data_IF_317673417973
#
_entry.id   IF_317673417973
#
_cell.length_a   1.000
_cell.length_b   1.000
_cell.length_c   1.000
_cell.angle_alpha   90.00
_cell.angle_beta   90.00
_cell.angle_gamma   90.00
#
_symmetry.space_group_name_H-M   'P 1'
#
loop_
_entity.id
_entity.type
_entity.pdbx_description
1 polymer ?
#
# COMPACT_ATOMS: atom_id res chain seq x y z
N UNK A 1 -41.11 -59.22 19.05
CA UNK A 1 -40.14 -58.32 17.42
C UNK A 1 -41.08 -57.20 17.24
N UNK A 2 -40.46 -55.90 17.97
CA UNK A 2 -40.78 -54.32 17.45
C UNK A 2 -40.38 -54.13 16.27
N UNK A 3 -40.82 -53.55 15.73
CA UNK A 3 -40.46 -52.82 14.28
C UNK A 3 -39.25 -51.02 14.57
N UNK A 4 -38.09 -51.24 13.78
CA UNK A 4 -37.22 -50.53 13.40
C UNK A 4 -38.09 -49.03 14.07
N UNK A 5 -37.24 -48.09 14.42
CA UNK A 5 -37.81 -46.57 14.46
C UNK A 5 -36.94 -45.88 13.45
N UNK A 6 -37.65 -46.02 12.45
CA UNK A 6 -36.73 -44.63 11.06
C UNK A 6 -36.19 -43.83 12.06
N UNK A 7 -34.88 -42.99 12.56
CA UNK A 7 -34.42 -42.06 12.83
C UNK A 7 -34.27 -40.96 11.43
N UNK A 8 -35.43 -39.83 11.70
CA UNK A 8 -35.03 -38.92 10.48
C UNK A 8 -34.05 -38.08 10.91
N UNK A 9 -33.20 -38.59 10.12
CA UNK A 9 -31.48 -37.30 10.39
C UNK A 9 -32.54 -35.72 9.50
N UNK A 10 -33.11 -34.98 9.95
CA UNK A 10 -33.18 -33.61 9.87
C UNK A 10 -31.87 -33.18 9.96
N UNK A 11 -31.52 -33.08 8.25
CA UNK A 11 -30.40 -31.84 7.90
C UNK A 11 -30.89 -30.47 8.06
N UNK A 12 -30.19 -29.90 9.18
CA UNK A 12 -31.11 -28.46 9.24
C UNK A 12 -30.03 -27.72 8.35
N UNK A 13 -30.86 -27.54 7.27
CA UNK A 13 -30.50 -26.14 6.01
C UNK A 13 -29.94 -24.65 7.30
N UNK A 14 -28.40 -25.03 7.17
CA UNK A 14 -27.77 -23.82 7.64
C UNK A 14 -28.35 -22.97 6.99
N UNK A 15 -29.34 -22.01 7.86
CA UNK A 15 -29.61 -20.61 7.20
C UNK A 15 -28.30 -19.04 7.30
N UNK A 16 -27.97 -18.61 6.94
CA UNK A 16 -26.74 -18.03 6.97
C UNK A 16 -27.76 -16.71 7.10
N UNK A 17 -27.69 -15.53 7.96
CA UNK A 17 -27.72 -14.20 8.07
C UNK A 17 -27.18 -13.54 6.71
N UNK A 18 -27.57 -12.71 6.28
CA UNK A 18 -27.07 -11.63 5.38
C UNK A 18 -24.99 -11.03 5.81
N UNK A 19 -25.22 -10.90 6.88
CA UNK A 19 -24.17 -10.58 7.80
C UNK A 19 -22.60 -11.95 7.33
N UNK A 20 -23.74 -13.28 7.84
CA UNK A 20 -22.25 -14.04 7.75
C UNK A 20 -22.21 -14.48 6.13
N UNK A 21 -23.38 -13.81 5.44
CA UNK A 21 -22.77 -14.37 4.03
C UNK A 21 -22.18 -13.13 3.19
N UNK A 22 -22.05 -11.95 3.88
CA UNK A 22 -21.26 -10.97 3.34
C UNK A 22 -19.69 -11.54 3.79
N UNK A 23 -19.62 -11.84 5.27
CA UNK A 23 -18.46 -12.51 5.61
C UNK A 23 -18.11 -13.09 4.96
N UNK A 24 -18.53 -14.38 4.97
CA UNK A 24 -18.44 -15.51 3.89
C UNK A 24 -17.45 -15.43 2.49
N UNK A 25 -18.76 -14.87 1.66
CA UNK A 25 -18.44 -14.28 0.28
C UNK A 25 -16.70 -13.52 0.20
N UNK A 26 -16.71 -12.59 1.39
CA UNK A 26 -15.71 -11.64 1.71
C UNK A 26 -14.72 -12.60 1.55
N UNK A 27 -14.42 -12.91 3.02
CA UNK A 27 -13.55 -14.50 3.21
C UNK A 27 -12.75 -15.06 1.49
N UNK A 28 -13.84 -15.38 0.41
CA UNK A 28 -13.63 -16.15 -0.70
C UNK A 28 -12.66 -14.55 -1.55
N UNK A 29 -13.47 -13.79 -2.05
CA UNK A 29 -12.99 -12.81 -2.87
C UNK A 29 -12.13 -11.85 -2.27
N UNK A 30 -11.90 -11.71 -1.28
CA UNK A 30 -10.14 -11.05 -0.89
C UNK A 30 -9.24 -11.72 -1.60
N UNK A 31 -9.18 -13.30 -1.59
CA UNK A 31 -7.83 -13.20 -1.96
C UNK A 31 -7.86 -13.26 -3.80
N UNK A 32 -8.97 -13.79 -4.46
CA UNK A 32 -8.77 -12.97 -5.64
C UNK A 32 -8.78 -11.57 -5.85
N UNK A 33 -9.04 -10.76 -5.29
CA UNK A 33 -9.06 -9.10 -5.12
C UNK A 33 -7.18 -8.79 -5.47
N UNK A 34 -6.63 -9.61 -4.10
CA UNK A 34 -5.29 -9.32 -3.70
C UNK A 34 -4.08 -10.17 -5.00
N UNK A 35 -4.73 -11.12 -5.56
CA UNK A 35 -4.31 -12.26 -6.51
C UNK A 35 -4.46 -10.95 -8.00
N UNK A 36 -5.52 -10.36 -7.94
CA UNK A 36 -5.68 -9.54 -9.43
C UNK A 36 -4.45 -8.23 -9.35
N UNK A 37 -4.31 -7.51 -8.15
CA UNK A 37 -3.31 -6.21 -8.04
C UNK A 37 -2.20 -7.21 -8.04
N UNK A 38 -1.42 -8.25 -7.63
CA UNK A 38 -0.25 -8.91 -8.25
C UNK A 38 0.23 -9.54 -6.64
N UNK A 39 -0.60 -9.58 -5.69
CA UNK A 39 -0.69 -9.92 -4.30
C UNK A 39 0.31 -8.42 -3.59
N UNK A 40 0.05 -8.48 -2.85
CA UNK A 40 0.81 -7.78 -1.45
C UNK A 40 2.42 -8.08 -1.02
N UNK A 41 2.98 -6.70 -0.55
CA UNK A 41 3.83 -6.54 0.53
C UNK A 41 3.40 -6.02 2.09
N UNK A 42 3.42 -6.17 2.88
CA UNK A 42 2.96 -5.82 4.26
C UNK A 42 4.10 -4.65 4.53
N UNK A 43 3.92 -3.37 4.62
CA UNK A 43 4.69 -2.76 5.10
C UNK A 43 4.34 -1.84 6.65
N UNK A 44 4.86 -2.11 7.70
CA UNK A 44 5.02 -1.91 9.35
C UNK A 44 5.31 -0.43 9.24
N UNK A 45 4.63 0.26 10.00
CA UNK A 45 4.51 1.87 10.42
C UNK A 45 4.78 2.13 12.09
N UNK A 46 5.79 2.91 12.12
CA UNK A 46 4.96 3.94 13.78
C UNK A 46 3.52 4.40 13.72
N UNK A 47 2.35 4.15 14.36
CA UNK A 47 1.27 5.07 14.61
C UNK A 47 1.47 6.84 14.43
N UNK A 48 1.03 7.41 13.81
CA UNK A 48 0.97 8.80 13.98
C UNK A 48 2.26 9.50 13.50
N UNK A 49 3.32 8.74 12.90
CA UNK A 49 4.31 9.30 12.14
C UNK A 49 4.24 9.48 10.44
N UNK A 50 5.02 10.00 10.10
CA UNK A 50 5.28 10.08 8.40
C UNK A 50 6.27 8.41 8.46
N UNK A 51 5.57 7.78 7.06
CA UNK A 51 7.03 6.59 7.39
C UNK A 51 8.20 7.09 6.81
N UNK A 52 8.73 6.41 7.25
CA UNK A 52 10.54 6.93 7.95
C UNK A 52 10.90 8.18 8.05
N UNK A 53 9.79 8.63 8.81
CA UNK A 53 10.20 10.57 9.39
C UNK A 53 11.71 10.16 10.43
N UNK A 54 11.85 8.79 10.99
CA UNK A 54 13.07 9.05 11.68
C UNK A 54 14.67 8.49 11.17
N UNK A 55 14.15 8.66 9.49
CA UNK A 55 15.37 7.84 8.86
C UNK A 55 15.15 9.24 7.73
N UNK A 56 17.23 9.43 7.67
CA UNK A 56 17.57 9.91 6.68
C UNK A 56 17.58 9.64 5.30
N UNK A 57 16.68 9.26 4.56
CA UNK A 57 16.62 8.07 3.21
C UNK A 57 15.90 9.71 2.49
N UNK A 58 16.55 9.82 1.28
CA UNK A 58 16.13 10.87 0.30
C UNK A 58 14.65 10.59 -0.27
N UNK A 59 13.89 11.46 -0.35
CA UNK A 59 12.69 11.23 -1.01
C UNK A 59 12.41 10.25 -2.23
N UNK A 60 13.82 10.50 -3.08
CA UNK A 60 13.22 9.77 -4.72
C UNK A 60 13.90 8.51 -3.94
N UNK A 61 14.29 7.93 -3.23
CA UNK A 61 14.74 6.79 -2.65
C UNK A 61 14.02 5.84 -1.63
N UNK A 62 12.97 6.81 -0.62
CA UNK A 62 11.69 5.78 -0.34
C UNK A 62 10.93 5.83 -1.37
N UNK A 63 10.56 5.99 -3.05
CA UNK A 63 9.73 5.63 -3.78
C UNK A 63 10.30 4.11 -4.50
N UNK A 64 12.06 4.26 -4.44
CA UNK A 64 12.63 3.63 -5.28
C UNK A 64 12.90 2.14 -3.82
N UNK A 65 13.00 2.16 -3.00
CA UNK A 65 12.71 1.39 -1.96
C UNK A 65 11.72 0.29 -2.22
N UNK A 66 10.55 1.12 -2.03
CA UNK A 66 8.85 0.35 -1.69
C UNK A 66 8.54 -0.10 -3.06
N UNK A 67 9.38 0.37 -4.27
CA UNK A 67 9.14 -0.27 -5.45
C UNK A 67 10.41 -1.53 -5.31
N UNK A 68 11.35 -1.75 -5.18
CA UNK A 68 11.63 -2.89 -4.56
C UNK A 68 11.34 -3.99 -4.19
N UNK A 69 10.51 -3.44 -3.00
CA UNK A 69 9.89 -4.50 -2.39
C UNK A 69 8.98 -5.27 -2.99
N UNK A 70 8.34 -5.11 -3.99
CA UNK A 70 7.53 -5.59 -4.82
C UNK A 70 8.03 -6.89 -5.70
N UNK A 71 9.47 -6.80 -5.18
CA UNK A 71 10.41 -7.98 -5.89
C UNK A 71 10.79 -9.25 -4.44
N UNK A 72 10.25 -9.00 -3.36
CA UNK A 72 10.61 -10.03 -2.39
C UNK A 72 10.30 -10.89 -2.79
N UNK A 73 10.69 -12.46 -2.22
CA UNK A 73 10.39 -13.94 -2.21
C UNK A 73 8.89 -13.70 -0.97
N UNK A 74 8.66 -14.85 -1.15
CA UNK A 74 7.45 -15.23 -0.07
C UNK A 74 8.23 -16.05 1.20
N UNK A 75 9.57 -15.75 1.23
CA UNK A 75 10.24 -15.74 2.41
C UNK A 75 9.87 -17.45 3.00
N UNK A 76 9.86 -18.21 1.45
CA UNK A 76 9.85 -19.90 1.42
C UNK A 76 11.41 -20.15 2.00
N UNK A 77 12.27 -19.57 2.04
CA UNK A 77 13.67 -20.01 2.20
C UNK A 77 14.31 -18.74 3.20
N UNK A 78 14.98 -18.29 2.11
CA UNK A 78 15.99 -17.20 2.55
C UNK A 78 15.03 -15.80 3.02
N UNK A 79 14.78 -15.31 3.91
CA UNK A 79 13.81 -14.28 4.30
C UNK A 79 14.35 -12.48 3.55
N UNK A 80 13.21 -12.26 2.85
CA UNK A 80 13.02 -10.87 2.47
C UNK A 80 14.04 -10.71 1.71
N UNK A 81 14.75 -12.22 0.41
CA UNK A 81 15.54 -12.43 -0.47
C UNK A 81 14.74 -11.18 -1.46
N UNK A 82 15.63 -10.52 -2.53
CA UNK A 82 15.37 -9.93 -3.65
C UNK A 82 15.46 -10.82 -4.81
N UNK A 83 14.05 -11.45 -5.70
CA UNK A 83 14.25 -12.23 -6.53
C UNK A 83 13.21 -11.43 -7.85
N UNK A 84 13.82 -12.32 -8.87
CA UNK A 84 13.19 -12.13 -10.32
C UNK A 84 13.07 -13.21 -10.80
N UNK A 85 12.33 -13.55 -11.91
CA UNK A 85 11.99 -14.90 -12.98
C UNK A 85 13.16 -14.16 -14.06
N UNK A 86 13.73 -15.67 -14.37
CA UNK A 86 14.64 -15.57 -14.94
C UNK A 86 13.95 -16.22 -16.38
N UNK A 87 14.79 -15.48 -17.43
CA UNK A 87 14.28 -16.04 -19.16
C UNK A 87 13.35 -17.69 -19.01
N UNK A 88 13.88 -18.33 -18.55
CA UNK A 88 12.73 -20.22 -17.87
C UNK A 88 12.48 -19.55 -16.85
N UNK A 89 11.71 -18.86 -16.23
CA UNK A 89 10.70 -19.03 -15.17
C UNK A 89 11.30 -19.64 -14.22
N UNK A 90 12.42 -19.36 -13.71
CA UNK A 90 13.16 -19.61 -12.32
C UNK A 90 13.04 -18.68 -11.79
N UNK A 91 12.93 -18.71 -10.07
CA UNK A 91 13.25 -17.93 -9.25
C UNK A 91 14.22 -17.74 -8.64
N UNK A 92 15.38 -16.16 -9.73
CA UNK A 92 16.42 -15.68 -9.47
C UNK A 92 16.60 -14.99 -8.34
N UNK A 93 17.67 -15.08 -7.45
CA UNK A 93 18.75 -13.72 -6.86
C UNK A 93 18.57 -12.58 -7.49
N UNK A 94 18.26 -11.44 -7.11
CA UNK A 94 18.77 -10.47 -7.82
C UNK A 94 19.83 -9.98 -7.46
N UNK A 95 20.59 -9.61 -8.46
CA UNK A 95 22.43 -9.54 -8.65
C UNK A 95 22.12 -7.86 -8.57
N UNK A 96 23.48 -7.32 -8.56
CA UNK A 96 23.86 -5.70 -8.39
C UNK A 96 23.55 -4.93 -10.13
N UNK A 97 23.73 -5.72 -11.06
CA UNK A 97 23.28 -5.60 -12.34
C UNK A 97 22.05 -5.45 -12.54
N UNK A 98 21.08 -6.23 -12.33
CA UNK A 98 19.63 -6.46 -12.25
C UNK A 98 18.88 -5.32 -11.47
N UNK A 99 19.09 -5.17 -10.12
CA UNK A 99 18.51 -4.09 -9.65
C UNK A 99 18.77 -2.91 -9.72
N UNK A 100 19.73 -2.52 -10.31
CA UNK A 100 20.20 -0.83 -11.71
C UNK A 100 19.24 -1.30 -12.98
N UNK A 101 18.87 -2.34 -13.38
CA UNK A 101 18.33 -2.52 -14.65
C UNK A 101 16.71 -2.25 -13.83
N UNK A 102 16.24 -2.63 -13.07
CA UNK A 102 15.15 -3.22 -12.21
C UNK A 102 14.50 -1.48 -12.23
N UNK A 103 15.43 -0.80 -11.58
CA UNK A 103 15.33 0.53 -10.85
C UNK A 103 15.66 1.87 -12.08
N UNK A 104 16.11 1.12 -13.44
CA UNK A 104 15.73 2.15 -14.52
C UNK A 104 17.01 3.19 -13.89
N UNK A 105 18.39 3.00 -13.17
CA UNK A 105 19.36 4.24 -12.49
C UNK A 105 20.75 3.89 -13.56
N UNK A 106 21.11 5.26 -13.95
CA UNK A 106 22.28 5.52 -14.37
C UNK A 106 23.29 4.96 -13.35
N UNK A 107 24.69 4.17 -13.76
CA UNK A 107 26.00 4.40 -12.33
C UNK A 107 25.64 5.08 -11.19
N UNK A 108 26.03 5.90 -11.72
CA UNK A 108 26.34 7.07 -10.25
C UNK A 108 24.80 7.04 -9.31
N UNK A 109 23.66 6.99 -10.38
CA UNK A 109 22.28 7.52 -9.33
C UNK A 109 22.26 6.42 -8.27
N UNK A 110 22.01 4.88 -9.31
CA UNK A 110 22.29 3.87 -8.43
C UNK A 110 23.79 3.52 -7.31
N UNK A 111 24.72 3.76 -7.44
CA UNK A 111 25.48 4.10 -6.23
C UNK A 111 25.16 4.79 -5.13
N UNK A 112 24.89 5.73 -5.46
CA UNK A 112 23.73 7.22 -4.19
C UNK A 112 22.98 6.63 -3.63
N UNK A 113 21.77 5.90 -4.39
CA UNK A 113 21.02 5.02 -4.26
C UNK A 113 21.08 3.50 -2.61
N UNK A 114 22.28 2.94 -3.72
CA UNK A 114 22.63 1.97 -2.67
C UNK A 114 23.13 2.26 -1.43
N UNK A 115 24.31 3.39 -1.29
CA UNK A 115 24.87 3.94 -0.08
C UNK A 115 23.52 4.35 0.54
N UNK A 116 22.43 5.10 0.28
CA UNK A 116 21.66 5.48 1.02
C UNK A 116 20.83 4.82 1.81
N UNK A 117 20.30 3.54 1.32
CA UNK A 117 19.63 2.30 2.04
C UNK A 117 20.48 1.56 2.52
N UNK A 118 21.71 0.96 2.53
CA UNK A 118 22.61 0.73 3.15
C UNK A 118 22.90 1.37 4.61
N UNK A 119 23.35 2.27 4.56
CA UNK A 119 23.48 3.62 5.84
C UNK A 119 22.37 3.57 6.69
N UNK A 120 21.21 3.29 6.05
CA UNK A 120 20.09 3.61 6.79
C UNK A 120 19.47 1.95 7.20
N UNK A 121 20.35 0.90 6.93
CA UNK A 121 19.99 -0.22 7.58
C UNK A 121 18.51 -0.88 6.69
N UNK A 122 18.09 -0.63 5.69
CA UNK A 122 17.29 -0.76 5.04
C UNK A 122 17.09 -2.09 3.70
N UNK A 123 18.03 -2.07 3.30
CA UNK A 123 18.87 -3.13 2.57
C UNK A 123 20.00 -3.86 2.49
N UNK A 124 20.25 -5.05 2.59
CA UNK A 124 21.90 -4.98 2.85
C UNK A 124 22.20 -6.43 1.69
N UNK A 125 23.54 -6.61 1.37
CA UNK A 125 24.21 -6.99 0.38
C UNK A 125 24.59 -8.75 1.09
N UNK A 126 24.90 -9.52 0.84
CA UNK A 126 25.52 -10.70 1.03
C UNK A 126 25.87 -12.02 0.17
N UNK A 127 26.56 -12.05 -0.14
CA UNK A 127 26.93 -13.69 -0.78
C UNK A 127 26.59 -13.18 -2.59
N UNK A 128 26.53 -11.83 -2.58
CA UNK A 128 26.25 -11.17 -4.05
C UNK A 128 24.67 -11.36 -4.69
N UNK A 129 23.99 -11.46 -3.52
CA UNK A 129 22.52 -11.51 -2.67
C UNK A 129 21.93 -10.34 -2.43
N UNK A 130 20.61 -9.46 -2.86
CA UNK A 130 19.82 -8.85 -1.97
C UNK A 130 18.83 -8.89 -0.49
N UNK A 131 19.34 -8.20 0.21
CA UNK A 131 17.55 -8.21 0.95
C UNK A 131 17.42 -6.84 1.68
N UNK A 132 16.26 -6.59 1.79
CA UNK A 132 15.32 -5.78 2.65
C UNK A 132 15.32 -5.81 3.91
N UNK A 133 15.03 -4.90 4.78
CA UNK A 133 15.11 -5.04 6.47
C UNK A 133 13.62 -5.35 6.30
N UNK A 134 13.95 -6.21 7.30
CA UNK A 134 12.38 -7.06 7.89
C UNK A 134 11.92 -6.40 8.95
N UNK A 135 12.65 -4.74 9.43
CA UNK A 135 11.99 -3.99 10.49
C UNK A 135 10.53 -3.17 9.96
N UNK A 136 10.60 -2.87 8.50
CA UNK A 136 9.31 -2.28 7.34
C UNK A 136 8.50 -2.84 6.89
N UNK A 137 9.25 -3.96 5.77
CA UNK A 137 8.69 -4.88 4.65
C UNK A 137 8.81 -6.53 5.03
N UNK A 138 7.71 -6.93 5.08
CA UNK A 138 8.15 -8.80 4.30
C UNK A 138 6.70 -9.41 3.41
N UNK A 139 6.88 -10.29 3.08
CA UNK A 139 5.90 -10.73 2.21
C UNK A 139 5.42 -11.89 2.48
N UNK A 140 4.11 -12.64 2.12
CA UNK A 140 3.58 -13.82 2.67
C UNK A 140 2.89 -13.71 4.03
N UNK A 141 4.09 -14.17 5.03
CA UNK A 141 3.17 -14.46 6.38
C UNK A 141 4.23 -12.73 7.31
N UNK A 142 3.02 -12.03 7.79
CA UNK A 142 3.10 -11.05 8.42
C UNK A 142 3.89 -11.49 10.30
N UNK A 143 5.02 -10.54 9.88
CA UNK A 143 5.51 -11.18 11.05
C UNK A 143 5.98 -9.76 12.19
N UNK A 144 4.80 -9.15 12.08
CA UNK A 144 5.17 -7.78 12.75
C UNK A 144 3.88 -7.59 13.59
N UNK A 145 4.52 -8.44 15.14
CA UNK A 145 3.37 -8.81 16.33
C UNK A 145 3.09 -7.08 16.93
N UNK A 146 3.91 -6.20 17.18
CA UNK A 146 4.03 -5.05 17.80
C UNK A 146 3.73 -4.11 17.37
N UNK A 147 3.28 -3.96 15.49
CA UNK A 147 3.74 -3.01 14.73
C UNK A 147 2.07 -2.69 13.75
N UNK A 148 1.55 -1.69 13.75
CA UNK A 148 0.68 -0.89 12.73
C UNK A 148 1.16 -1.60 11.62
N UNK A 149 1.08 -2.20 10.54
CA UNK A 149 0.49 -2.29 9.05
C UNK A 149 -0.14 -2.02 7.85
N UNK A 150 -0.08 -2.10 6.88
CA UNK A 150 -0.90 -2.20 5.82
C UNK A 150 -0.32 -3.12 4.73
N UNK A 151 -1.14 -3.32 3.87
CA UNK A 151 -0.81 -3.95 2.43
C UNK A 151 -0.19 -3.16 1.28
N UNK A 152 0.85 -3.11 0.56
CA UNK A 152 1.36 -2.14 -0.46
C UNK A 152 0.70 -3.37 -1.79
N UNK A 153 0.33 -2.96 -3.02
CA UNK A 153 0.35 -4.16 -3.63
C UNK A 153 0.97 -3.89 -5.29
N UNK A 154 1.50 -5.41 -5.36
CA UNK A 154 2.98 -5.26 -6.25
C UNK A 154 2.16 -4.84 -7.48
N UNK A 155 1.37 -5.01 -8.25
CA UNK A 155 1.23 -4.65 -9.62
C UNK A 155 1.06 -3.25 -9.97
N UNK A 156 0.38 -2.45 -9.14
CA UNK A 156 -0.03 -1.19 -8.88
C UNK A 156 1.15 -0.51 -8.43
N UNK A 157 2.21 -0.51 -7.75
CA UNK A 157 3.37 -0.03 -6.90
C UNK A 157 4.40 0.03 -8.06
N UNK A 158 4.21 -1.06 -8.76
CA UNK A 158 5.31 -1.16 -9.95
C UNK A 158 4.81 -0.49 -10.82
N UNK A 159 3.74 -0.31 -11.57
CA UNK A 159 3.48 0.47 -12.53
C UNK A 159 3.27 2.36 -11.95
N UNK A 160 2.96 2.39 -10.99
CA UNK A 160 3.50 3.89 -10.78
C UNK A 160 4.98 3.90 -10.76
N UNK A 161 5.74 3.19 -10.39
CA UNK A 161 7.13 4.07 -10.15
C UNK A 161 7.35 3.66 -11.66
N UNK A 162 7.47 2.47 -12.92
CA UNK A 162 7.55 2.70 -13.99
C UNK A 162 6.95 3.27 -14.86
N UNK A 163 6.01 3.93 -14.65
CA UNK A 163 5.39 5.01 -14.95
C UNK A 163 5.68 6.69 -14.51
N UNK A 164 6.59 6.83 -13.64
CA UNK A 164 7.00 8.38 -13.28
C UNK A 164 8.83 8.04 -13.74
N UNK A 165 8.41 9.62 -13.77
CA UNK A 165 10.08 10.18 -14.13
C UNK A 165 10.76 10.37 -12.81
N UNK A 166 11.93 10.69 -13.25
CA UNK A 166 12.94 11.05 -11.61
C UNK A 166 12.55 11.73 -10.61
N UNK A 167 11.75 12.87 -11.11
CA UNK A 167 11.30 14.11 -10.65
C UNK A 167 9.83 13.30 -9.74
N UNK A 168 8.54 12.95 -10.49
CA UNK A 168 7.70 12.10 -9.82
C UNK A 168 8.00 10.66 -8.56
N UNK A 169 9.30 10.11 -8.94
CA UNK A 169 9.45 9.37 -7.84
C UNK A 169 9.51 10.41 -6.75
N UNK A 170 10.01 11.28 -6.51
CA UNK A 170 10.41 12.14 -5.32
C UNK A 170 8.97 12.39 -4.69
N UNK A 171 8.10 13.36 -5.45
CA UNK A 171 6.57 13.49 -5.60
C UNK A 171 5.60 11.96 -4.89
N UNK A 172 5.82 10.92 -5.48
CA UNK A 172 5.25 9.38 -5.07
C UNK A 172 5.67 9.16 -3.61
N UNK A 173 7.02 9.90 -3.22
CA UNK A 173 7.45 9.61 -2.08
C UNK A 173 6.40 10.40 -0.46
N UNK A 174 5.70 11.63 -0.99
CA UNK A 174 4.76 11.98 -0.27
C UNK A 174 3.50 11.21 -0.07
N UNK A 175 2.66 10.23 -0.68
CA UNK A 175 2.15 9.45 -0.99
C UNK A 175 2.40 8.26 0.49
N UNK A 176 3.21 7.56 -0.43
CA UNK A 176 4.02 7.10 0.94
C UNK A 176 4.46 7.27 1.95
N UNK A 177 4.93 7.88 2.35
CA UNK A 177 5.27 8.77 3.76
C UNK A 177 3.40 8.77 4.64
N UNK A 178 2.52 9.36 3.73
CA UNK A 178 1.53 9.35 4.60
C UNK A 178 0.61 7.85 4.77
N UNK A 179 1.34 6.95 4.47
CA UNK A 179 0.88 5.92 4.65
C UNK A 179 0.56 5.76 6.08
N UNK A 180 0.33 6.01 7.47
CA UNK A 180 0.70 5.62 8.42
C UNK A 180 -0.64 6.73 9.05
N UNK A 181 -1.34 7.54 8.29
CA UNK A 181 -2.16 8.06 8.50
C UNK A 181 -3.51 7.76 7.50
N UNK A 182 -3.52 6.59 6.86
CA UNK A 182 -4.77 6.52 6.15
C UNK A 182 -5.24 5.38 6.85
N UNK A 183 -6.94 5.87 7.06
CA UNK A 183 -7.83 4.99 7.64
C UNK A 183 -7.82 3.56 7.45
N UNK A 184 -7.98 2.94 8.02
CA UNK A 184 -7.31 0.71 7.78
C UNK A 184 -8.66 0.78 7.02
N UNK A 185 -9.82 1.17 6.82
CA UNK A 185 -10.84 0.90 6.18
C UNK A 185 -11.47 1.24 4.80
N UNK A 186 -11.56 2.90 5.10
CA UNK A 186 -11.95 3.57 4.52
C UNK A 186 -10.58 4.45 3.55
N UNK A 187 -9.91 4.79 3.38
CA UNK A 187 -8.42 4.97 3.21
C UNK A 187 -8.39 6.32 2.93
N UNK A 188 -9.26 7.19 3.67
CA UNK A 188 -9.23 8.20 4.31
C UNK A 188 -8.21 9.31 4.85
N UNK A 189 -7.27 9.93 4.38
CA UNK A 189 -6.32 9.98 5.35
C UNK A 189 -6.89 11.35 6.62
N UNK A 190 -6.16 11.15 7.90
CA UNK A 190 -6.98 11.12 8.94
C UNK A 190 -5.70 11.14 10.13
N UNK A 191 -5.72 12.12 10.87
CA UNK A 191 -5.32 12.10 12.57
C UNK A 191 -5.36 10.78 13.36
N UNK A 192 -6.58 9.88 13.35
CA UNK A 192 -7.13 9.07 14.24
C UNK A 192 -7.00 7.67 12.81
N UNK A 193 -6.28 7.04 12.74
CA UNK A 193 -6.63 6.40 11.50
C UNK A 193 -7.05 4.77 11.97
N UNK A 194 -6.82 4.70 13.28
CA UNK A 194 -7.78 3.28 13.87
C UNK A 194 -9.16 3.95 14.48
N UNK A 195 -9.85 5.09 14.04
CA UNK A 195 -11.48 5.20 14.56
C UNK A 195 -11.98 4.34 14.06
N UNK A 196 -13.06 3.63 14.66
CA UNK A 196 -14.21 2.79 14.19
C UNK A 196 -15.22 3.59 13.75
N UNK A 197 -15.47 4.41 14.49
CA UNK A 197 -16.71 5.35 13.92
C UNK A 197 -16.46 6.46 12.80
N UNK A 198 -16.49 6.08 11.67
CA UNK A 198 -16.22 7.04 10.11
C UNK A 198 -17.23 8.30 10.65
N UNK A 199 -17.90 8.97 11.11
CA UNK A 199 -18.46 10.30 11.81
C UNK A 199 -17.85 10.87 12.50
N UNK A 200 -16.82 10.16 13.24
CA UNK A 200 -15.31 10.51 13.73
C UNK A 200 -14.08 10.62 13.57
N UNK A 201 -14.11 10.79 12.10
CA UNK A 201 -12.59 10.31 11.47
C UNK A 201 -12.30 12.31 11.70
N UNK A 202 -11.06 12.32 12.20
CA UNK A 202 -10.32 13.87 11.67
C UNK A 202 -9.81 14.16 10.55
N UNK A 203 -10.51 13.92 9.71
CA UNK A 203 -9.91 14.14 8.34
C UNK A 203 -9.04 15.54 8.17
N UNK A 204 -7.93 14.89 7.39
CA UNK A 204 -6.55 15.55 6.85
C UNK A 204 -7.19 16.81 5.79
N UNK A 205 -7.06 18.03 5.72
CA UNK A 205 -7.03 19.18 5.32
C UNK A 205 -5.64 19.14 4.42
N UNK A 206 -5.59 20.01 3.45
CA UNK A 206 -4.85 19.97 2.42
C UNK A 206 -3.42 20.65 3.55
N UNK A 207 -3.83 21.57 4.02
CA UNK A 207 -3.18 22.84 4.86
C UNK A 207 -2.34 21.36 6.14
N UNK A 208 -2.96 20.72 6.67
CA UNK A 208 -2.49 19.62 7.43
C UNK A 208 -1.46 18.92 6.64
N UNK A 209 -1.67 18.34 5.66
CA UNK A 209 -0.91 17.40 5.08
C UNK A 209 0.24 18.14 4.28
N UNK A 210 0.40 19.39 4.54
CA UNK A 210 1.25 20.12 3.93
C UNK A 210 2.17 20.49 5.36
N UNK A 211 1.48 20.79 6.22
CA UNK A 211 2.49 21.12 7.59
C UNK A 211 2.83 19.90 8.20
N UNK A 212 2.35 18.62 8.06
CA UNK A 212 3.26 17.38 8.13
C UNK A 212 4.18 16.94 7.73
N UNK A 213 3.65 17.16 6.33
CA UNK A 213 4.96 16.52 5.24
C UNK A 213 6.08 18.16 5.36
N UNK A 214 6.01 18.78 5.89
CA UNK A 214 7.38 19.89 5.57
C UNK A 214 7.21 20.56 4.49
N UNK A 215 5.81 20.78 3.66
CA UNK A 215 6.00 21.36 2.50
C UNK A 215 5.45 22.96 3.03
N UNK A 216 5.97 23.52 1.68
CA UNK A 216 5.21 25.17 1.84
C UNK A 216 3.54 25.36 2.13
N UNK A 217 3.36 26.29 3.17
CA UNK A 217 1.42 26.48 3.46
C UNK A 217 1.04 27.48 2.48
N UNK A 218 2.28 27.94 1.57
CA UNK A 218 1.44 28.97 0.98
C UNK A 218 0.70 28.74 -0.17
N UNK A 219 -0.72 29.54 -0.09
CA UNK A 219 -1.88 28.96 -1.00
C UNK A 219 -1.51 28.50 -2.37
N UNK A 220 -0.38 29.25 -2.88
CA UNK A 220 0.17 28.91 -4.63
C UNK A 220 0.68 27.77 -4.65
N UNK A 221 1.45 27.21 -3.36
CA UNK A 221 2.35 26.15 -3.39
C UNK A 221 1.69 25.09 -3.12
N UNK A 222 1.09 25.19 -2.03
CA UNK A 222 -0.29 23.85 -1.76
C UNK A 222 -1.39 23.64 -2.90
N UNK A 223 -1.44 24.54 -3.55
CA UNK A 223 -1.83 24.16 -5.12
C UNK A 223 -1.37 23.10 -5.80
N UNK A 224 -0.20 23.86 -6.02
CA UNK A 224 0.84 23.01 -6.96
C UNK A 224 1.10 21.87 -6.59
N UNK A 225 1.16 21.37 -5.01
CA UNK A 225 1.56 20.47 -4.80
C UNK A 225 0.35 19.50 -5.04
N UNK A 226 -0.63 19.80 -4.44
CA UNK A 226 -2.07 19.01 -4.68
C UNK A 226 -2.00 18.92 -6.12
N UNK A 227 -1.65 19.40 -7.06
CA UNK A 227 -1.69 19.16 -8.41
C UNK A 227 -0.53 18.10 -8.94
N UNK A 228 0.01 18.23 -8.47
CA UNK A 228 1.70 17.03 -8.36
C UNK A 228 0.76 15.65 -7.94
N UNK A 229 0.08 16.03 -6.53
CA UNK A 229 -0.40 14.33 -6.06
C UNK A 229 -1.48 13.91 -6.82
N UNK A 230 -2.59 14.35 -7.48
CA UNK A 230 -3.86 14.17 -8.23
C UNK A 230 -3.14 13.57 -9.59
N UNK A 231 -2.02 14.05 -9.66
CA UNK A 231 -1.51 13.52 -11.18
C UNK A 231 -1.31 11.40 -11.41
N UNK A 232 -1.32 11.11 -10.31
CA UNK A 232 -0.65 9.82 -10.02
C UNK A 232 -1.52 8.88 -10.60
N UNK A 233 -1.68 8.12 -11.21
CA UNK A 233 -2.75 7.24 -11.67
C UNK A 233 -2.12 5.29 -11.78
N UNK A 234 -3.01 4.35 -11.68
CA UNK A 234 -2.59 3.42 -12.31
C UNK A 234 -3.64 2.77 -13.49
N UNK A 235 -3.31 1.48 -13.73
CA UNK A 235 -3.87 0.98 -14.71
C UNK A 235 -4.43 -0.40 -14.31
N UNK A 236 -5.53 -0.80 -14.38
CA UNK A 236 -6.19 -2.50 -13.97
C UNK A 236 -6.74 -2.63 -14.93
N UNK A 237 -6.61 -3.54 -15.49
CA UNK A 237 -7.01 -3.91 -17.24
C UNK A 237 -7.08 -2.91 -18.01
N UNK A 238 -7.97 -2.32 -18.92
CA UNK A 238 -8.43 -1.31 -19.67
C UNK A 238 -8.83 -0.28 -18.99
N UNK A 239 -8.92 0.15 -17.20
CA UNK A 239 -9.60 1.02 -16.89
C UNK A 239 -8.25 2.19 -15.99
N UNK A 240 -8.11 3.51 -16.30
CA UNK A 240 -7.27 3.85 -15.75
C UNK A 240 -8.07 4.36 -14.26
N UNK A 241 -7.47 4.50 -12.95
CA UNK A 241 -7.56 4.92 -12.01
C UNK A 241 -6.81 6.03 -11.17
N UNK A 242 -7.14 7.15 -10.56
CA UNK A 242 -6.48 7.85 -9.89
C UNK A 242 -5.94 7.40 -8.68
N UNK A 243 -4.68 8.06 -8.32
CA UNK A 243 -4.10 7.10 -6.77
C UNK A 243 -4.96 8.15 -5.51
N UNK A 244 -4.60 9.44 -5.85
CA UNK A 244 -5.10 10.56 -4.91
C UNK A 244 -6.38 10.86 -5.26
N UNK A 245 -7.55 11.06 -4.45
CA UNK A 245 -8.86 11.94 -4.42
C UNK A 245 -8.56 13.16 -3.57
N UNK A 246 -9.11 14.26 -4.11
CA UNK A 246 -9.35 15.52 -3.63
C UNK A 246 -10.50 15.37 -3.24
N UNK A 247 -11.58 15.63 -2.45
CA UNK A 247 -12.64 15.87 -2.22
C UNK A 247 -13.04 17.36 -1.01
N UNK A 248 -13.75 18.04 -1.26
CA UNK A 248 -14.56 18.87 -0.71
C UNK A 248 -15.86 18.70 -0.49
N UNK A 249 -16.64 19.06 0.80
CA UNK A 249 -17.47 19.27 0.97
C UNK A 249 -18.08 20.10 1.74
N UNK A 250 -18.86 21.03 0.98
CA UNK A 250 -19.40 22.45 1.26
C UNK A 250 -20.81 22.42 1.75
N UNK A 251 -21.41 23.23 2.95
CA UNK A 251 -22.28 23.93 3.36
C UNK A 251 -22.16 25.51 3.79
N UNK A 252 -23.65 26.08 4.06
CA UNK A 252 -23.29 27.40 4.33
C UNK A 252 -22.70 27.55 5.58
N UNK A 253 -22.54 27.03 6.31
CA UNK A 253 -21.89 27.60 7.73
C UNK A 253 -20.35 26.85 7.52
N UNK A 254 -20.47 25.39 7.02
CA UNK A 254 -18.82 24.97 7.23
C UNK A 254 -18.22 24.69 5.48
N UNK A 255 -17.04 24.72 5.23
CA UNK A 255 -16.63 23.67 4.31
C UNK A 255 -15.21 23.15 5.31
N UNK A 256 -15.30 21.80 4.31
CA UNK A 256 -13.91 21.16 4.89
C UNK A 256 -13.60 20.11 3.42
N UNK A 257 -11.91 20.11 3.28
CA UNK A 257 -11.34 19.41 2.15
C UNK A 257 -10.69 18.24 2.74
N UNK A 258 -10.52 17.22 2.45
CA UNK A 258 -9.99 15.79 2.30
C UNK A 258 -9.15 15.30 1.34
N UNK A 259 -8.64 14.34 1.89
CA UNK A 259 -7.66 13.15 0.50
C UNK A 259 -8.22 11.58 0.94
N UNK A 260 -8.26 10.97 0.13
CA UNK A 260 -8.74 9.60 -0.15
C UNK A 260 -7.09 8.59 -0.92
N UNK A 261 -6.87 7.87 -0.15
CA UNK A 261 -5.89 7.13 -1.35
C UNK A 261 -6.55 5.71 -1.69
N UNK A 262 -6.16 5.23 -2.89
CA UNK A 262 -6.73 4.62 -3.96
C UNK A 262 -6.22 3.03 -3.40
N UNK A 263 -7.66 2.42 -2.88
CA UNK A 263 -7.25 0.92 -2.43
C UNK A 263 -6.49 0.04 -2.80
N UNK A 264 -6.51 0.25 -4.43
CA UNK A 264 -5.75 -0.55 -4.93
C UNK A 264 -4.18 -0.30 -4.87
N UNK A 265 -4.04 0.65 -4.32
CA UNK A 265 -2.46 0.44 -4.06
C UNK A 265 -2.16 0.79 -2.57
N UNK A 266 -2.96 1.37 -2.20
CA UNK A 266 -2.42 0.66 -0.25
C UNK A 266 -3.50 0.58 0.34
N UNK A 267 -3.61 -0.54 1.17
CA UNK A 267 -5.21 -1.38 1.90
C UNK A 267 -4.69 -1.98 3.04
N UNK A 268 -4.99 -1.46 4.72
CA UNK A 268 -4.98 -2.45 5.11
C UNK A 268 -6.52 -3.04 5.79
N UNK A 269 -7.76 -2.59 5.72
CA UNK A 269 -8.61 -3.33 5.86
C UNK A 269 -9.39 -4.67 4.91
N UNK A 270 -9.69 -5.56 5.49
CA UNK A 270 -10.73 -6.71 5.45
C UNK A 270 -12.10 -6.87 5.00
N UNK A 271 -12.66 -5.68 4.48
CA UNK A 271 -14.05 -5.73 4.14
C UNK A 271 -14.43 -4.40 2.45
N UNK A 272 -13.98 -5.86 2.15
CA UNK A 272 -13.99 -5.37 0.38
C UNK A 272 -15.26 -4.76 0.01
N UNK A 273 -16.59 -4.73 0.34
CA UNK A 273 -16.83 -4.26 0.10
C UNK A 273 -16.63 -2.89 -0.09
N UNK A 274 -16.46 -2.21 1.31
CA UNK A 274 -15.90 -0.72 1.22
C UNK A 274 -14.92 -0.17 0.35
N UNK A 275 -13.94 -1.40 0.05
CA UNK A 275 -12.65 -1.34 -0.42
C UNK A 275 -13.02 -0.65 -2.28
N UNK A 276 -14.39 -1.47 -2.66
CA UNK A 276 -14.84 -1.20 -3.88
C UNK A 276 -16.36 -0.28 -3.87
N UNK A 277 -16.80 0.46 -2.81
CA UNK A 277 -16.96 1.29 -2.79
C UNK A 277 -16.22 2.80 -2.89
N UNK A 278 -15.30 2.39 -2.64
CA UNK A 278 -15.04 3.52 -2.27
C UNK A 278 -13.94 4.22 -3.42
N UNK A 279 -13.71 2.83 -4.24
CA UNK A 279 -13.09 3.01 -5.86
C UNK A 279 -14.00 3.77 -6.54
N UNK A 280 -15.54 3.00 -6.49
CA UNK A 280 -16.73 3.00 -7.36
C UNK A 280 -17.21 4.47 -7.15
N UNK A 281 -17.06 5.19 -5.87
CA UNK A 281 -17.54 6.28 -6.07
C UNK A 281 -16.51 7.19 -6.20
N UNK A 282 -15.29 7.39 -5.81
CA UNK A 282 -14.23 8.42 -5.91
C UNK A 282 -13.20 8.22 -7.06
N UNK A 283 -13.04 7.04 -7.62
CA UNK A 283 -11.73 6.74 -8.40
C UNK A 283 -12.64 6.20 -9.88
N UNK A 284 -13.39 6.88 -10.88
CA UNK A 284 -13.67 6.26 -12.07
C UNK A 284 -12.60 7.54 -13.25
#
# INVERSE_FOLDING_TARGET
MKRGEIVEINKRKVCFTPEQKAIMNNKKELPSYNFKLGGFVFCAYVKNELLFNEISISRANISRLIYLTTYLNYNTGEENLLVKYSKHKEIVPIDRKNMREILNLKDRAFREFLTDVKKNNLLYESNGKFYISTEYFTKGISKFKDKDYTRIYINTSRFLYEHSTPRQHKQLSYIYQLIPYIHFESNILCLNPNELDISKLEKMSLHTICELLNVSTIKQDMNRFKKELLKFYIKLDENRFYVFKYVIVEGTYKSMDYFIINPYVVWRGNNLNIAKRTINLCFF
#
